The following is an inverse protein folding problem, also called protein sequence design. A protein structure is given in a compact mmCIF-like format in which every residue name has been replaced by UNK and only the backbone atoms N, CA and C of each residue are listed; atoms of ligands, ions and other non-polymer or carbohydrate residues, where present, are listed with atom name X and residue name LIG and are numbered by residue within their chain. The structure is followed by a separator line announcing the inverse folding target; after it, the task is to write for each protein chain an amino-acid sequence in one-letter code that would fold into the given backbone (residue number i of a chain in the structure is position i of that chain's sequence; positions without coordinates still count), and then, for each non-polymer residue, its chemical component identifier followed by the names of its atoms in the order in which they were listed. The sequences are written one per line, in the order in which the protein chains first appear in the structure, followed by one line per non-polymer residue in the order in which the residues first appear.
data_IF_452784318502
#
_entry.id   IF_452784318502
#
_cell.length_a   1.000
_cell.length_b   1.000
_cell.length_c   1.000
_cell.angle_alpha   90.00
_cell.angle_beta   90.00
_cell.angle_gamma   90.00
#
_symmetry.space_group_name_H-M   'P 1'
#
loop_
_entity.id
_entity.type
_entity.pdbx_description
1 polymer ?
#
# COMPACT_ATOMS: atom_id res chain seq x y z
N UNK A 1 -9.83 -21.61 1.76
CA UNK A 1 -8.61 -21.45 3.19
C UNK A 1 -8.09 -20.17 2.85
N UNK A 2 -8.08 -19.16 3.72
CA UNK A 2 -7.31 -17.78 3.86
C UNK A 2 -6.05 -18.06 3.65
N UNK A 3 -5.48 -17.64 2.56
CA UNK A 3 -3.84 -17.67 2.79
C UNK A 3 -3.21 -16.62 3.16
N UNK A 4 -1.89 -16.63 4.32
CA UNK A 4 -1.60 -15.90 5.14
C UNK A 4 -0.32 -14.91 3.83
N UNK A 5 -0.30 -13.95 4.00
CA UNK A 5 0.76 -12.63 3.52
C UNK A 5 2.46 -13.90 3.69
N UNK A 6 3.31 -14.44 4.59
CA UNK A 6 3.88 -15.10 4.64
C UNK A 6 3.71 -16.00 3.27
N UNK A 7 2.88 -17.23 3.76
CA UNK A 7 3.03 -17.87 2.47
C UNK A 7 2.38 -17.41 0.80
N UNK A 8 2.03 -15.89 0.78
CA UNK A 8 1.68 -15.76 -0.82
C UNK A 8 3.29 -15.30 -0.82
N UNK A 9 4.24 -14.30 0.14
CA UNK A 9 5.47 -14.23 -0.24
C UNK A 9 6.65 -15.38 -0.62
N UNK A 10 6.53 -16.56 -0.10
CA UNK A 10 6.53 -17.87 -0.71
C UNK A 10 6.32 -18.15 -1.99
N UNK A 11 5.64 -17.91 -2.74
CA UNK A 11 4.31 -18.44 -3.78
C UNK A 11 5.15 -17.46 -4.88
N UNK A 12 5.85 -15.91 -4.45
CA UNK A 12 6.43 -15.12 -5.35
C UNK A 12 7.30 -15.40 -6.16
N UNK A 13 7.49 -15.78 -7.08
CA UNK A 13 8.64 -16.29 -7.85
C UNK A 13 9.54 -15.33 -9.02
N UNK A 14 10.50 -15.84 -8.95
CA UNK A 14 12.02 -14.90 -9.51
C UNK A 14 12.64 -14.04 -9.52
N UNK A 15 12.12 -13.81 -7.66
CA UNK A 15 13.07 -13.11 -6.85
C UNK A 15 14.47 -13.33 -6.56
N UNK A 16 15.33 -12.31 -6.54
CA UNK A 16 16.24 -12.29 -6.36
C UNK A 16 17.02 -12.60 -3.73
N UNK A 17 17.35 -12.97 -3.81
CA UNK A 17 17.79 -13.76 -2.23
C UNK A 17 17.38 -12.60 -1.13
N UNK A 18 18.00 -11.23 -1.84
CA UNK A 18 17.33 -10.28 -0.65
C UNK A 18 16.31 -9.43 -1.19
N UNK A 19 15.77 -9.57 -2.29
CA UNK A 19 14.03 -9.36 -2.26
C UNK A 19 12.90 -10.46 -1.82
N UNK A 20 13.39 -11.79 -1.95
CA UNK A 20 12.77 -12.96 -1.00
C UNK A 20 12.98 -12.59 0.45
N UNK A 21 14.30 -11.98 0.85
CA UNK A 21 13.93 -11.77 2.65
C UNK A 21 13.21 -10.56 2.84
N UNK A 22 13.62 -9.66 2.06
CA UNK A 22 12.88 -7.84 2.62
C UNK A 22 11.45 -8.36 2.68
N UNK A 23 10.34 -8.89 1.39
CA UNK A 23 9.58 -9.00 0.72
C UNK A 23 8.57 -10.08 1.85
N UNK A 24 9.58 -11.12 2.69
CA UNK A 24 8.93 -12.15 4.05
C UNK A 24 9.08 -11.41 4.97
N UNK A 25 9.98 -10.46 5.29
CA UNK A 25 9.77 -9.55 6.08
C UNK A 25 8.26 -8.24 6.15
N UNK A 26 8.34 -8.24 5.83
CA UNK A 26 7.43 -7.17 5.16
C UNK A 26 6.19 -7.95 4.85
N UNK A 27 6.19 -9.25 4.74
CA UNK A 27 4.84 -10.37 4.85
C UNK A 27 4.30 -10.49 6.21
N UNK A 28 5.67 -10.87 7.18
CA UNK A 28 5.26 -11.01 8.31
C UNK A 28 4.82 -9.91 9.06
N UNK A 29 4.65 -8.64 9.37
CA UNK A 29 4.49 -7.13 9.26
C UNK A 29 3.10 -6.88 9.05
N UNK A 30 2.67 -7.34 7.36
CA UNK A 30 1.42 -7.07 7.45
C UNK A 30 0.34 -7.81 7.91
N UNK A 31 -1.09 -6.38 8.05
CA UNK A 31 -2.10 -6.39 8.06
C UNK A 31 -2.88 -7.16 7.21
N UNK A 32 -4.34 -7.60 7.59
CA UNK A 32 -5.17 -8.22 6.60
C UNK A 32 -5.01 -8.19 4.80
N UNK A 33 -5.26 -6.03 5.16
CA UNK A 33 -5.01 -5.66 3.22
C UNK A 33 -4.07 -5.72 3.21
N UNK A 34 -2.11 -5.87 3.29
CA UNK A 34 -1.45 -6.37 2.84
C UNK A 34 -0.57 -4.90 3.24
N UNK A 35 -1.29 -3.83 4.34
CA UNK A 35 -0.58 -3.07 4.55
C UNK A 35 0.62 -3.10 5.73
N UNK A 36 1.88 -2.48 6.00
CA UNK A 36 2.90 -2.18 6.40
C UNK A 36 3.57 -0.52 6.76
N UNK A 37 3.66 -0.25 8.01
CA UNK A 37 4.50 0.60 8.46
C UNK A 37 6.13 0.00 8.85
N UNK A 38 6.91 0.42 8.04
CA UNK A 38 8.06 -0.12 8.70
C UNK A 38 9.13 0.98 8.14
N UNK A 39 10.23 0.80 9.28
CA UNK A 39 11.75 1.41 9.10
C UNK A 39 12.48 0.27 7.95
N UNK A 40 13.36 1.53 7.38
CA UNK A 40 14.26 0.45 6.41
C UNK A 40 15.54 -0.06 7.62
N UNK A 41 16.01 0.61 8.70
CA UNK A 41 16.98 0.27 9.64
C UNK A 41 16.13 -1.10 10.26
N UNK A 42 14.43 -1.21 10.35
CA UNK A 42 14.58 -2.76 10.49
C UNK A 42 14.71 -3.83 9.89
N UNK A 43 14.15 -3.21 8.92
CA UNK A 43 14.68 -4.30 7.58
C UNK A 43 16.01 -4.69 7.19
N UNK A 44 17.11 -3.99 7.20
CA UNK A 44 18.18 -4.12 7.68
C UNK A 44 18.47 -5.11 9.02
N UNK A 45 18.10 -4.60 9.99
CA UNK A 45 18.27 -5.62 11.09
C UNK A 45 17.70 -7.07 11.18
N UNK A 46 16.43 -6.72 11.02
CA UNK A 46 15.60 -7.86 10.56
C UNK A 46 16.31 -9.69 9.43
N UNK A 47 16.84 -8.72 8.56
CA UNK A 47 16.69 -9.29 7.09
C UNK A 47 18.99 -9.77 7.39
N UNK A 48 19.27 -9.01 8.07
CA UNK A 48 21.09 -9.14 8.19
C UNK A 48 21.91 -8.33 6.40
N UNK A 49 20.35 -7.86 5.30
CA UNK A 49 20.71 -7.63 4.40
C UNK A 49 21.39 -5.89 4.58
N UNK A 50 22.64 -5.92 3.55
CA UNK A 50 22.95 -4.40 3.85
C UNK A 50 21.91 -3.16 3.39
N UNK A 51 22.02 -2.42 3.85
CA UNK A 51 20.96 -0.96 3.64
C UNK A 51 20.59 -0.96 2.47
N UNK A 52 21.94 -0.89 1.31
CA UNK A 52 22.20 -0.32 -0.10
C UNK A 52 21.12 -1.86 -0.80
N UNK A 53 21.50 -2.49 -0.58
CA UNK A 53 20.60 -3.53 -0.80
C UNK A 53 19.41 -3.95 -0.50
N UNK A 54 19.11 -3.45 0.76
CA UNK A 54 17.30 -3.47 0.88
C UNK A 54 16.60 -2.36 0.07
N UNK A 55 17.10 -1.08 -0.20
CA UNK A 55 16.88 -0.22 -0.76
C UNK A 55 17.12 -0.53 -2.43
N UNK A 56 17.72 -1.61 -2.95
CA UNK A 56 17.42 -2.31 -3.91
C UNK A 56 16.77 -3.35 -4.38
N UNK A 57 16.71 -3.58 -3.36
CA UNK A 57 15.13 -4.51 -3.31
C UNK A 57 13.83 -4.51 -2.87
N UNK A 58 13.94 -3.31 -2.73
CA UNK A 58 12.28 -2.16 -2.59
C UNK A 58 12.24 -2.12 -3.98
N UNK A 59 12.98 -1.39 -4.74
CA UNK A 59 13.08 -0.61 -6.10
C UNK A 59 12.68 -1.91 -6.51
N UNK A 60 13.25 -3.27 -6.89
CA UNK A 60 12.83 -4.04 -7.76
C UNK A 60 11.90 -4.85 -7.40
N UNK A 61 11.49 -4.72 -5.82
CA UNK A 61 9.99 -4.94 -6.20
C UNK A 61 8.63 -4.24 -6.41
N UNK A 62 8.93 -3.03 -5.88
CA UNK A 62 8.53 -2.24 -6.59
C UNK A 62 8.20 -1.87 -7.93
N UNK A 63 9.69 -2.27 -9.35
CA UNK A 63 9.76 -2.57 -10.28
C UNK A 63 8.58 -3.85 -10.71
N UNK A 64 8.64 -4.60 -10.30
CA UNK A 64 8.00 -5.68 -10.46
C UNK A 64 6.46 -6.24 -9.71
N UNK A 65 5.84 -5.19 -9.16
CA UNK A 65 4.49 -4.62 -8.80
C UNK A 65 4.38 -5.55 -7.77
N UNK A 66 5.18 -6.03 -7.02
CA UNK A 66 4.62 -6.95 -6.01
C UNK A 66 4.54 -5.92 -4.79
N UNK A 67 5.02 -4.40 -4.64
CA UNK A 67 4.35 -3.94 -3.54
C UNK A 67 4.42 -2.61 -4.11
N UNK A 68 4.43 -1.24 -3.66
CA UNK A 68 4.36 0.01 -3.83
C UNK A 68 4.32 0.93 -2.30
N UNK A 69 5.27 1.84 -2.12
CA UNK A 69 5.60 2.49 -1.23
C UNK A 69 5.28 4.02 -0.96
N UNK A 70 4.92 4.25 0.13
CA UNK A 70 4.39 5.95 0.53
C UNK A 70 5.96 6.17 1.25
N UNK A 71 6.38 7.20 0.94
CA UNK A 71 6.81 7.96 2.66
C UNK A 71 6.29 8.81 3.39
N UNK A 72 6.21 8.61 4.39
CA UNK A 72 5.54 8.96 5.35
C UNK A 72 6.42 10.38 6.77
N UNK A 73 5.39 11.41 6.95
CA UNK A 73 6.33 12.47 7.79
C UNK A 73 5.50 12.61 8.60
N UNK A 74 6.72 12.80 10.06
CA UNK A 74 5.85 13.36 11.49
C UNK A 74 6.28 13.97 11.47
N UNK A 75 6.03 15.62 12.63
CA UNK A 75 6.58 16.73 12.87
C UNK A 75 7.42 17.32 11.94
N UNK A 76 7.82 16.94 10.72
CA UNK A 76 8.16 17.86 9.14
C UNK A 76 9.54 16.57 9.29
N UNK A 77 9.42 15.58 10.47
CA UNK A 77 10.29 14.39 10.02
C UNK A 77 10.48 13.34 9.19
N UNK A 78 11.18 12.62 8.49
CA UNK A 78 10.41 11.43 7.62
C UNK A 78 10.47 10.79 8.65
N UNK A 79 8.99 9.74 8.15
CA UNK A 79 8.92 8.68 9.59
C UNK A 79 8.86 7.40 8.73
N UNK A 80 8.84 6.22 9.45
CA UNK A 80 8.44 4.81 8.79
C UNK A 80 7.43 4.43 7.45
N UNK A 81 8.33 4.45 6.22
CA UNK A 81 7.60 4.07 5.48
C UNK A 81 6.25 2.98 5.35
N UNK A 82 5.44 3.85 4.69
CA UNK A 82 4.14 2.69 4.63
C UNK A 82 4.50 1.82 3.12
N UNK A 83 3.83 0.40 3.26
CA UNK A 83 4.35 -0.28 2.64
C UNK A 83 3.09 -0.89 2.03
N UNK A 84 2.54 -1.00 0.85
CA UNK A 84 1.63 -2.09 0.79
C UNK A 84 1.74 -3.17 -0.56
N UNK A 85 1.82 -4.22 -0.07
CA UNK A 85 1.61 -5.65 -0.73
C UNK A 85 0.83 -5.59 -1.59
N UNK A 86 0.92 -6.56 -2.83
CA UNK A 86 -0.08 -6.30 -3.69
C UNK A 86 0.01 -7.63 -4.41
N UNK A 87 -1.63 -8.55 -4.14
CA UNK A 87 -1.54 -10.08 -5.06
C UNK A 87 -1.36 -9.53 -6.54
N UNK A 88 -0.41 -9.92 -6.80
CA UNK A 88 -0.07 -10.54 -8.44
C UNK A 88 -0.46 -11.90 -8.38
N UNK A 89 -1.75 -12.19 -8.84
CA UNK A 89 -1.84 -13.38 -9.08
C UNK A 89 -0.95 -13.83 -10.25
N UNK A 90 -0.32 -14.61 -9.73
CA UNK A 90 1.20 -15.07 -10.84
C UNK A 90 0.23 -16.01 -11.48
N UNK A 91 -0.72 -15.62 -12.63
CA UNK A 91 -1.12 -15.97 -13.95
C UNK A 91 0.30 -17.04 -14.61
N UNK A 92 1.00 -18.62 -13.88
CA UNK A 92 1.30 -19.35 -14.23
C UNK A 92 1.64 -18.88 -16.02
N UNK A 93 2.46 -18.48 -16.64
CA UNK A 93 2.51 -18.33 -17.87
C UNK A 93 2.35 -19.82 -18.22
N UNK A 94 1.54 -20.70 -18.29
CA UNK A 94 1.37 -22.20 -18.34
C UNK A 94 0.09 -22.64 -18.56
N UNK A 95 -0.67 -21.36 -19.53
CA UNK A 95 -1.36 -21.86 -20.51
C UNK A 95 -1.51 -21.43 -21.62
N UNK A 96 -0.14 -21.10 -22.23
CA UNK A 96 -0.24 -21.02 -23.79
C UNK A 96 -0.13 -22.04 -24.52
N UNK A 97 -0.71 -23.06 -24.90
CA UNK A 97 -1.09 -23.71 -25.65
C UNK A 97 -2.69 -24.41 -25.85
N UNK A 98 -3.19 -24.55 -26.73
CA UNK A 98 -4.59 -24.82 -27.11
C UNK A 98 -5.38 -24.04 -26.94
N UNK A 99 -6.67 -23.90 -27.58
CA UNK A 99 -7.79 -23.78 -27.74
C UNK A 99 -8.49 -21.88 -27.43
N UNK A 100 -7.77 -21.26 -28.39
CA UNK A 100 -8.41 -20.31 -29.23
C UNK A 100 -7.88 -19.81 -31.04
N UNK A 101 -8.31 -21.05 -31.43
CA UNK A 101 -8.57 -21.23 -32.89
C UNK A 101 -10.26 -21.00 -32.67
N UNK A 102 -10.43 -19.68 -32.95
CA UNK A 102 -11.88 -19.11 -33.96
C UNK A 102 -12.42 -18.13 -33.90
N UNK A 103 -12.57 -16.94 -34.90
CA UNK A 103 -13.35 -15.33 -34.71
C UNK A 103 -12.41 -14.23 -34.34
N UNK A 104 -11.84 -13.28 -35.59
CA UNK A 104 -11.14 -12.31 -34.97
C UNK A 104 -11.97 -11.48 -35.26
N UNK A 105 -10.72 -9.93 -34.69
CA UNK A 105 -10.92 -9.01 -35.06
C UNK A 105 -9.43 -9.00 -35.17
N UNK A 106 -8.03 -8.95 -35.93
CA UNK A 106 -6.79 -8.63 -36.38
C UNK A 106 -7.13 -6.91 -36.04
N UNK A 107 -7.25 -6.16 -34.89
CA UNK A 107 -6.33 -5.24 -34.82
C UNK A 107 -4.59 -4.94 -35.41
N UNK A 108 -4.25 -4.91 -36.69
CA UNK A 108 -2.94 -4.95 -36.26
C UNK A 108 -2.78 -3.93 -35.39
N UNK A 109 -1.97 -4.53 -34.64
CA UNK A 109 -0.47 -3.46 -33.80
C UNK A 109 0.24 -2.90 -34.83
N UNK A 110 -0.70 -1.42 -34.95
CA UNK A 110 0.25 -0.23 -35.89
C UNK A 110 1.50 -0.02 -35.14
N UNK A 111 2.70 -1.00 -34.55
CA UNK A 111 3.52 -0.42 -34.01
C UNK A 111 4.71 -0.13 -35.45
N UNK A 112 4.40 0.68 -36.04
CA UNK A 112 5.12 1.54 -37.47
C UNK A 112 6.08 2.24 -36.79
N UNK A 113 6.84 1.77 -36.55
CA UNK A 113 8.00 2.50 -35.79
C UNK A 113 7.82 3.86 -35.89
N UNK A 114 7.63 4.55 -34.16
CA UNK A 114 7.61 5.92 -34.52
C UNK A 114 9.33 6.48 -34.18
N UNK A 115 9.98 7.32 -34.67
CA UNK A 115 10.82 7.63 -34.94
C UNK A 115 10.94 8.44 -33.38
N UNK A 116 12.61 8.22 -32.59
CA UNK A 116 12.82 8.12 -31.42
C UNK A 116 11.94 9.66 -30.83
N UNK A 117 11.02 9.81 -30.62
CA UNK A 117 10.30 11.02 -30.05
C UNK A 117 10.56 10.88 -28.50
N UNK A 118 11.24 12.15 -28.33
CA UNK A 118 11.72 12.26 -26.45
C UNK A 118 11.07 12.73 -26.04
N UNK A 119 10.37 11.88 -24.52
CA UNK A 119 9.45 12.15 -23.69
C UNK A 119 9.59 13.05 -22.92
N UNK A 120 8.97 13.75 -22.33
CA UNK A 120 9.61 14.93 -21.12
C UNK A 120 9.34 14.26 -20.30
N UNK A 121 10.06 15.26 -19.30
CA UNK A 121 9.95 14.88 -17.83
C UNK A 121 8.95 15.92 -17.06
N UNK A 122 8.80 14.96 -16.26
CA UNK A 122 7.48 15.10 -15.22
C UNK A 122 7.99 16.74 -14.42
N UNK A 123 9.19 17.23 -14.64
CA UNK A 123 9.11 18.84 -14.59
C UNK A 123 9.39 20.32 -15.07
N UNK A 124 9.26 19.16 -16.49
CA UNK A 124 8.93 20.23 -17.21
C UNK A 124 7.50 20.88 -17.95
N UNK A 125 7.22 21.76 -17.21
CA UNK A 125 5.87 22.68 -17.46
C UNK A 125 6.22 23.19 -18.51
N UNK A 126 6.86 24.07 -19.27
CA UNK A 126 7.01 24.72 -20.38
C UNK A 126 7.25 23.90 -21.84
N UNK A 127 8.13 22.65 -21.32
CA UNK A 127 7.61 21.30 -22.32
C UNK A 127 6.31 20.74 -22.65
N UNK A 128 5.65 20.53 -21.55
CA UNK A 128 4.81 20.39 -21.68
C UNK A 128 3.45 21.33 -22.19
N UNK A 129 3.87 22.03 -21.88
CA UNK A 129 2.28 23.71 -22.46
C UNK A 129 2.56 23.68 -24.03
N UNK A 130 3.84 24.17 -23.86
CA UNK A 130 4.10 23.76 -25.32
C UNK A 130 3.84 22.57 -26.66
N UNK A 131 4.06 21.30 -25.92
CA UNK A 131 3.65 19.86 -26.59
C UNK A 131 1.94 19.93 -26.59
N UNK A 132 1.39 20.54 -25.43
CA UNK A 132 0.00 20.72 -25.80
C UNK A 132 -0.56 21.84 -26.84
N UNK A 133 0.06 23.00 -26.25
CA UNK A 133 -0.47 23.63 -27.67
C UNK A 133 -0.32 23.21 -29.21
N UNK A 134 1.32 22.68 -29.58
CA UNK A 134 1.23 22.22 -30.67
C UNK A 134 0.45 21.03 -30.83
N UNK A 135 -0.14 19.89 -29.82
CA UNK A 135 -0.63 19.10 -30.62
C UNK A 135 -2.26 19.43 -30.64
N UNK A 136 -2.57 19.99 -30.00
CA UNK A 136 -3.88 20.47 -30.01
C UNK A 136 -3.90 21.37 -31.16
N UNK A 137 -3.29 22.33 -31.81
CA UNK A 137 -3.44 22.70 -33.41
C UNK A 137 -3.19 21.88 -34.27
N UNK A 138 -2.46 20.95 -33.99
CA UNK A 138 -2.65 19.43 -35.33
C UNK A 138 -3.45 18.56 -35.12
N UNK A 139 -4.49 18.92 -34.45
CA UNK A 139 -5.81 17.89 -34.28
C UNK A 139 -5.68 16.81 -33.66
N UNK A 140 -4.42 16.74 -32.74
CA UNK A 140 -3.95 15.24 -31.63
C UNK A 140 -3.56 14.45 -32.69
N UNK A 141 -2.80 14.97 -33.71
CA UNK A 141 -2.09 14.08 -34.68
C UNK A 141 -0.85 14.75 -34.87
N UNK A 142 0.13 13.85 -34.79
CA UNK A 142 1.37 13.98 -35.50
C UNK A 142 2.83 13.73 -34.30
N UNK A 143 3.58 14.82 -34.27
CA UNK A 143 5.16 14.58 -33.50
C UNK A 143 4.51 15.21 -32.13
N UNK A 144 3.70 16.25 -31.89
CA UNK A 144 3.44 16.78 -30.38
C UNK A 144 2.57 15.60 -29.92
N UNK A 145 1.36 15.08 -30.77
CA UNK A 145 0.67 13.72 -30.19
C UNK A 145 1.63 12.48 -29.53
N UNK A 146 2.23 12.30 -30.99
CA UNK A 146 3.26 11.14 -30.31
C UNK A 146 4.07 11.22 -29.19
N UNK A 147 4.77 12.55 -29.05
CA UNK A 147 5.53 12.93 -27.84
C UNK A 147 4.99 12.84 -26.74
N UNK A 148 3.61 13.38 -26.53
CA UNK A 148 2.77 12.96 -25.44
C UNK A 148 2.10 11.13 -25.33
N UNK A 149 1.94 10.79 -26.04
CA UNK A 149 1.75 9.35 -26.15
C UNK A 149 2.94 8.43 -25.45
N UNK A 150 3.95 8.88 -25.90
CA UNK A 150 5.36 8.21 -25.11
C UNK A 150 5.58 8.69 -24.10
N UNK A 151 5.26 9.95 -23.40
CA UNK A 151 5.25 10.79 -22.46
C UNK A 151 4.89 10.17 -21.22
N UNK A 152 3.27 9.82 -21.90
CA UNK A 152 2.55 9.05 -20.81
C UNK A 152 2.95 7.55 -20.56
N UNK A 153 3.56 6.99 -21.66
CA UNK A 153 3.84 5.46 -21.79
C UNK A 153 5.21 5.47 -20.98
N UNK A 154 6.39 6.49 -20.90
CA UNK A 154 7.41 6.15 -19.65
C UNK A 154 7.31 6.62 -18.52
N UNK A 155 6.51 7.98 -18.34
CA UNK A 155 6.68 8.60 -17.01
C UNK A 155 5.11 8.61 -16.21
N UNK A 156 3.90 8.21 -17.18
CA UNK A 156 2.47 7.95 -16.36
C UNK A 156 2.13 7.14 -15.61
N UNK A 157 3.18 6.08 -15.32
CA UNK A 157 3.29 5.22 -14.18
C UNK A 157 3.26 5.83 -12.99
N UNK A 158 4.80 6.85 -12.87
CA UNK A 158 5.33 7.63 -12.03
C UNK A 158 4.37 8.58 -11.38
N UNK A 159 3.59 9.38 -12.75
CA UNK A 159 3.26 10.74 -12.07
C UNK A 159 1.74 10.61 -11.67
N UNK A 160 1.36 9.45 -12.15
CA UNK A 160 -0.56 9.49 -11.64
C UNK A 160 -0.27 7.89 -10.44
N UNK A 161 1.18 7.81 -9.98
CA UNK A 161 0.80 6.17 -9.14
C UNK A 161 -0.10 6.20 -8.74
N UNK A 162 -0.46 7.75 -7.54
CA UNK A 162 -2.28 7.97 -6.46
C UNK A 162 -3.21 7.07 -7.25
N UNK A 163 -3.18 7.51 -8.77
CA UNK A 163 -4.55 6.57 -9.08
C UNK A 163 -4.32 5.65 -9.42
N UNK A 164 -3.68 4.99 -10.32
CA UNK A 164 -3.22 3.17 -10.17
C UNK A 164 -3.40 2.68 -8.93
N UNK A 165 -2.65 3.14 -7.76
CA UNK A 165 -2.84 2.63 -6.60
C UNK A 165 -4.00 2.42 -6.13
N UNK A 166 -4.92 3.45 -6.37
CA UNK A 166 -6.52 3.70 -6.12
C UNK A 166 -7.07 2.44 -7.08
N UNK A 167 -6.84 2.50 -8.13
CA UNK A 167 -7.87 1.48 -8.70
C UNK A 167 -7.53 0.04 -8.65
N UNK A 168 -6.20 -0.10 -8.11
CA UNK A 168 -6.04 -1.28 -7.83
C UNK A 168 -6.23 -1.77 -6.01
N UNK A 169 -6.79 -1.12 -5.67
CA UNK A 169 -7.27 -1.26 -4.62
C UNK A 169 -8.80 -0.66 -4.13
N UNK A 170 -9.41 -0.17 -5.01
CA UNK A 170 -10.80 -0.38 -4.78
C UNK A 170 -11.75 -0.96 -5.94
N UNK A 171 -10.75 -0.45 -7.62
CA UNK A 171 -11.47 -1.48 -8.97
C UNK A 171 -11.05 -2.39 -8.64
N UNK A 172 -10.15 -3.15 -7.98
CA UNK A 172 -9.60 -4.89 -8.03
C UNK A 172 -8.76 -5.26 -9.36
N UNK A 173 -8.62 -3.67 -10.08
CA UNK A 173 -7.93 -3.77 -11.33
C UNK A 173 -6.22 -4.08 -11.00
N UNK A 174 -5.85 -5.44 -12.07
CA UNK A 174 -4.26 -5.47 -11.90
C UNK A 174 -3.64 -4.26 -11.79
N UNK A 175 -1.90 -4.02 -11.85
CA UNK A 175 -1.37 -3.18 -11.83
C UNK A 175 -1.18 -3.04 -13.40
N UNK A 176 -1.35 -3.82 -14.39
CA UNK A 176 -0.88 -3.20 -16.00
C UNK A 176 -2.55 -2.59 -16.57
N UNK A 177 -3.68 -2.64 -16.31
CA UNK A 177 -4.99 -2.66 -16.13
C UNK A 177 -4.96 -1.30 -15.61
N UNK A 178 -4.84 -1.40 -14.10
CA UNK A 178 -4.83 0.12 -13.61
C UNK A 178 -4.04 1.51 -14.16
N UNK A 179 -2.90 0.85 -14.50
CA UNK A 179 -1.70 1.50 -15.29
C UNK A 179 -2.61 2.30 -16.84
N UNK A 180 -2.87 1.59 -17.36
CA UNK A 180 -3.33 1.39 -19.03
C UNK A 180 -4.20 2.20 -18.63
N UNK A 181 -5.73 2.02 -17.83
CA UNK A 181 -6.36 2.62 -17.78
C UNK A 181 -6.11 4.31 -17.46
N UNK A 182 -5.40 4.05 -16.24
CA UNK A 182 -5.56 5.48 -15.74
C UNK A 182 -4.60 6.75 -17.05
N UNK A 183 -3.18 5.75 -17.75
CA UNK A 183 -2.47 6.75 -18.83
C UNK A 183 -3.78 6.92 -20.29
N UNK A 184 -4.78 6.35 -20.10
CA UNK A 184 -6.07 6.35 -21.18
C UNK A 184 -6.66 7.33 -20.38
N UNK A 185 -7.01 7.86 -19.36
CA UNK A 185 -7.59 8.87 -18.54
C UNK A 185 -6.91 10.36 -18.99
N UNK A 186 -5.79 9.74 -18.45
CA UNK A 186 -4.53 11.18 -18.91
C UNK A 186 -4.12 11.58 -20.07
N UNK A 187 -4.79 10.73 -21.28
CA UNK A 187 -4.87 11.30 -22.81
C UNK A 187 -6.03 11.92 -22.75
N UNK A 188 -7.04 11.24 -22.00
CA UNK A 188 -8.89 12.05 -22.50
C UNK A 188 -8.42 13.13 -22.01
N UNK A 189 -7.96 13.41 -20.98
CA UNK A 189 -8.10 14.95 -20.03
C UNK A 189 -7.06 15.82 -20.79
N UNK A 190 -5.69 15.17 -21.30
CA UNK A 190 -4.72 16.08 -22.38
C UNK A 190 -5.65 17.24 -23.32
N UNK A 191 -6.88 15.96 -24.12
CA UNK A 191 -7.36 16.34 -25.11
C UNK A 191 -8.70 17.25 -24.71
N UNK A 192 -9.33 16.94 -23.76
CA UNK A 192 -10.80 17.58 -23.33
C UNK A 192 -10.65 18.63 -22.15
N UNK A 193 -9.56 18.87 -21.48
CA UNK A 193 -8.67 19.83 -20.98
C UNK A 193 -7.85 20.97 -21.29
N UNK A 194 -7.68 20.76 -22.36
CA UNK A 194 -6.22 21.42 -23.06
C UNK A 194 -5.68 22.98 -22.80
N UNK A 195 -6.76 23.66 -22.79
CA UNK A 195 -6.80 25.04 -22.68
C UNK A 195 -6.77 25.51 -21.25
N UNK A 196 -7.80 24.35 -20.27
CA UNK A 196 -7.00 24.39 -18.71
C UNK A 196 -5.64 24.32 -18.41
N UNK A 197 -4.84 23.05 -19.12
CA UNK A 197 -3.85 22.82 -18.89
C UNK A 197 -2.11 23.62 -19.15
N UNK A 198 -2.96 24.57 -20.42
CA UNK A 198 -2.07 25.53 -21.19
C UNK A 198 -1.98 26.57 -20.14
N UNK A 199 -3.14 27.43 -19.86
CA UNK A 199 -3.57 28.67 -19.19
C UNK A 199 -2.67 28.62 -17.43
N UNK A 200 -2.70 26.78 -17.35
CA UNK A 200 -1.93 26.69 -15.86
C UNK A 200 -0.46 27.08 -15.27
N UNK A 201 -0.69 27.43 -14.24
CA UNK A 201 1.00 27.89 -13.56
C UNK A 201 2.16 26.86 -13.75
N UNK A 202 1.39 25.52 -13.40
CA UNK A 202 1.94 24.57 -13.68
C UNK A 202 1.27 23.28 -14.37
N UNK A 203 1.08 22.75 -15.27
CA UNK A 203 0.33 21.94 -16.12
C UNK A 203 0.72 20.72 -15.76
N UNK A 204 1.74 20.19 -15.25
CA UNK A 204 1.78 18.63 -14.96
C UNK A 204 1.37 18.81 -13.74
N UNK A 205 1.10 19.79 -12.75
CA UNK A 205 0.23 19.57 -11.24
C UNK A 205 -1.27 19.61 -11.60
N UNK A 206 -1.82 20.71 -12.46
CA UNK A 206 -2.99 20.45 -12.96
C UNK A 206 -3.67 19.30 -13.14
N UNK A 207 -2.80 18.73 -14.81
CA UNK A 207 -2.92 17.68 -15.25
C UNK A 207 -3.27 16.36 -14.31
N UNK A 208 -2.26 15.99 -13.23
CA UNK A 208 -2.26 15.09 -12.84
C UNK A 208 -3.62 14.97 -11.41
N UNK A 209 -3.55 16.42 -11.05
CA UNK A 209 -5.23 16.63 -9.67
C UNK A 209 -6.30 16.05 -10.87
N UNK A 210 -6.39 16.59 -12.30
CA UNK A 210 -7.70 16.22 -12.98
C UNK A 210 -7.79 14.83 -13.32
N UNK A 211 -6.68 14.39 -13.18
CA UNK A 211 -6.72 12.75 -13.80
C UNK A 211 -7.18 11.82 -12.05
N UNK A 212 -6.14 12.37 -11.27
CA UNK A 212 -6.62 11.99 -10.02
C UNK A 212 -8.46 12.11 -9.56
N UNK A 213 -8.58 13.19 -9.97
CA UNK A 213 -10.36 13.12 -9.10
C UNK A 213 -11.09 12.48 -10.40
N UNK A 214 -10.76 12.29 -11.57
CA UNK A 214 -11.55 11.25 -12.68
C UNK A 214 -11.63 9.90 -12.38
N UNK A 215 -10.19 9.19 -11.79
CA UNK A 215 -10.20 8.20 -11.38
C UNK A 215 -10.56 7.94 -10.03
N UNK A 216 -10.67 8.91 -9.24
CA UNK A 216 -11.29 9.09 -7.83
C UNK A 216 -12.81 8.69 -7.70
N UNK A 217 -13.14 9.77 -8.66
CA UNK A 217 -14.89 9.54 -9.05
C UNK A 217 -14.88 8.24 -9.40
N UNK A 218 -14.48 7.67 -9.86
CA UNK A 218 -15.10 6.29 -10.26
C UNK A 218 -14.34 5.19 -9.89
N UNK A 219 -13.43 5.44 -8.66
CA UNK A 219 -13.28 4.37 -7.63
C UNK A 219 -14.04 4.70 -6.80
N UNK A 220 -14.91 6.02 -6.73
CA UNK A 220 -16.23 6.59 -5.58
C UNK A 220 -17.15 5.16 -5.10
N UNK A 221 -16.74 4.38 -4.20
CA UNK A 221 -17.24 3.04 -3.65
C UNK A 221 -18.73 3.78 -2.71
N UNK A 222 -19.00 4.86 -2.39
CA UNK A 222 -20.02 5.64 -1.70
C UNK A 222 -21.53 4.96 -2.24
N UNK A 223 -22.26 4.66 -1.39
CA UNK A 223 -23.77 3.85 -1.93
C UNK A 223 -23.66 2.91 -2.76
N UNK A 224 -22.59 1.60 -2.49
CA UNK A 224 -22.55 0.82 -3.38
C UNK A 224 -22.98 -0.29 -2.26
N UNK A 225 -22.84 -0.42 -0.92
CA UNK A 225 -23.64 -1.01 0.27
C UNK A 225 -24.81 -1.46 -0.33
N UNK A 226 -26.14 -0.72 -1.10
CA UNK A 226 -27.23 -1.27 -1.06
C UNK A 226 -27.51 -1.31 -2.29
N UNK A 227 -26.71 -1.96 -3.42
CA UNK A 227 -26.83 -2.20 -5.18
C UNK A 227 -26.07 -3.18 -4.92
N UNK A 228 -25.67 -3.99 -4.33
CA UNK A 228 -25.12 -5.10 -4.83
C UNK A 228 -25.69 -6.54 -3.41
N UNK A 229 -25.97 -7.41 -3.89
CA UNK A 229 -26.50 -8.87 -2.89
C UNK A 229 -25.21 -9.29 -2.82
N UNK A 230 -24.84 -9.58 -1.65
CA UNK A 230 -23.04 -9.91 -1.28
C UNK A 230 -22.66 -11.61 -2.24
N UNK A 231 -23.86 -12.43 -2.46
CA UNK A 231 -23.81 -13.66 -2.86
C UNK A 231 -23.98 -13.63 -4.53
N UNK A 232 -24.27 -12.43 -5.30
CA UNK A 232 -24.01 -12.44 -6.32
C UNK A 232 -22.69 -11.84 -6.94
N UNK A 233 -21.70 -11.85 -6.03
CA UNK A 233 -20.14 -10.90 -6.34
C UNK A 233 -19.32 -11.99 -6.64
N UNK A 234 -18.60 -11.92 -7.78
CA UNK A 234 -17.64 -13.10 -8.11
C UNK A 234 -16.19 -13.70 -7.03
N UNK A 235 -16.53 -14.62 -6.80
CA UNK A 235 -15.37 -15.13 -5.81
C UNK A 235 -14.14 -14.55 -6.13
N UNK A 236 -13.98 -13.36 -5.84
CA UNK A 236 -12.13 -13.15 -6.58
C UNK A 236 -11.47 -14.22 -5.63
N UNK A 237 -10.70 -15.17 -5.94
CA UNK A 237 -10.17 -15.98 -4.73
C UNK A 237 -9.44 -15.72 -3.89
N UNK A 238 -9.24 -16.26 -2.83
CA UNK A 238 -9.28 -15.77 -1.23
C UNK A 238 -7.77 -14.33 -1.15
N UNK A 239 -7.66 -13.16 -1.30
CA UNK A 239 -7.28 -12.74 -0.91
C UNK A 239 -5.89 -13.05 0.38
N UNK A 240 -4.46 -12.59 1.00
CA UNK A 240 -3.69 -13.08 1.42
C UNK A 240 -4.46 -12.48 2.63
N UNK A 241 -4.56 -12.94 3.94
CA UNK A 241 -4.47 -12.12 4.99
C UNK A 241 -6.31 -11.97 4.78
N UNK A 242 -7.43 -12.35 4.23
CA UNK A 242 -8.76 -12.07 4.57
C UNK A 242 -8.67 -13.82 4.98
N UNK A 243 -9.40 -13.63 6.31
CA UNK A 243 -9.97 -15.30 6.74
C UNK A 243 -11.43 -15.31 5.91
N UNK A 244 -12.01 -16.47 6.78
CA UNK A 244 -13.45 -16.66 6.23
C UNK A 244 -14.33 -15.46 6.43
N UNK A 245 -15.42 -15.36 5.63
CA UNK A 245 -16.42 -14.30 5.73
C UNK A 245 -16.84 -14.56 7.74
N UNK A 246 -17.18 -13.49 8.46
CA UNK A 246 -17.08 -13.58 9.70
C UNK A 246 -16.07 -13.08 10.70
N UNK A 247 -15.14 -12.76 10.23
CA UNK A 247 -13.76 -11.93 11.00
C UNK A 247 -13.45 -10.70 11.13
N UNK A 248 -13.85 -10.35 12.08
CA UNK A 248 -13.67 -8.60 12.57
C UNK A 248 -12.39 -8.26 12.62
N UNK A 249 -11.78 -7.58 11.37
CA UNK A 249 -10.64 -6.90 10.81
C UNK A 249 -10.07 -5.89 11.50
N UNK A 250 -8.99 -5.68 11.96
CA UNK A 250 -8.03 -4.14 12.46
C UNK A 250 -6.80 -4.12 11.33
N UNK A 251 -6.90 -3.10 10.59
CA UNK A 251 -6.15 -2.60 10.06
C UNK A 251 -5.47 -1.30 10.14
N UNK A 252 -4.23 -1.15 9.52
CA UNK A 252 -3.38 0.09 9.87
C UNK A 252 -3.98 1.18 9.49
N UNK A 253 -4.88 1.50 8.56
CA UNK A 253 -5.76 2.55 8.52
C UNK A 253 -6.94 2.87 9.59
N UNK A 254 -7.06 2.19 10.59
CA UNK A 254 -8.38 2.49 11.45
C UNK A 254 -7.54 2.88 12.47
N UNK A 255 -5.98 3.07 12.56
CA UNK A 255 -5.01 3.69 13.18
C UNK A 255 -5.46 5.36 13.86
N UNK A 256 -6.46 5.70 13.14
CA UNK A 256 -6.89 7.41 13.47
C UNK A 256 -7.09 6.98 15.27
N UNK A 257 -7.25 8.43 15.73
CA UNK A 257 -7.71 8.75 16.90
C UNK A 257 -6.89 7.86 18.18
N UNK A 258 -7.81 7.29 19.05
CA UNK A 258 -7.18 6.12 20.29
C UNK A 258 -6.10 5.63 19.72
N UNK A 259 -6.24 4.89 18.96
CA UNK A 259 -4.75 3.61 18.76
C UNK A 259 -3.77 4.13 18.25
N UNK A 260 -3.79 5.50 17.30
CA UNK A 260 -2.87 6.27 17.01
C UNK A 260 -2.20 7.01 18.00
N UNK A 261 -2.82 7.42 19.22
CA UNK A 261 -2.17 7.62 20.04
C UNK A 261 -1.56 6.96 21.13
N UNK A 262 -2.01 5.58 21.05
CA UNK A 262 -1.12 4.31 21.22
C UNK A 262 0.14 4.51 21.06
N UNK A 263 0.09 4.20 19.88
CA UNK A 263 1.48 4.36 19.13
C UNK A 263 2.39 5.59 19.07
N UNK A 264 1.60 6.57 19.16
CA UNK A 264 2.66 7.68 19.22
C UNK A 264 3.26 7.84 21.02
N UNK A 265 2.34 7.38 21.72
CA UNK A 265 2.68 7.28 22.90
C UNK A 265 3.99 6.20 23.60
N UNK A 266 4.14 5.08 22.39
CA UNK A 266 5.05 3.84 22.42
C UNK A 266 5.96 4.29 21.81
N UNK A 267 6.37 4.96 20.69
CA UNK A 267 7.20 5.87 20.05
C UNK A 267 7.99 6.58 21.21
N UNK A 268 7.17 7.57 21.79
CA UNK A 268 7.59 8.49 22.63
C UNK A 268 8.05 7.51 23.99
N UNK A 269 8.29 6.60 24.21
CA UNK A 269 8.76 6.16 25.30
C UNK A 269 9.59 4.87 24.81
N UNK A 270 10.41 4.87 23.55
CA UNK A 270 11.33 4.94 23.14
C UNK A 270 11.01 3.69 22.53
N UNK A 271 9.76 3.38 22.00
CA UNK A 271 9.83 2.16 20.94
C UNK A 271 9.80 2.48 19.47
N UNK A 272 10.57 1.69 18.75
CA UNK A 272 10.75 1.29 17.55
C UNK A 272 9.06 1.60 16.45
N UNK A 273 9.36 2.56 15.48
CA UNK A 273 8.22 2.66 14.81
C UNK A 273 7.62 1.51 14.51
N UNK A 274 8.86 0.84 13.54
CA UNK A 274 7.99 -0.44 12.98
C UNK A 274 7.40 -1.39 14.66
N UNK A 275 7.96 -1.73 15.76
CA UNK A 275 7.31 -2.37 16.72
C UNK A 275 6.14 -2.07 16.74
N UNK A 276 6.10 -1.09 16.80
CA UNK A 276 4.55 0.22 17.90
C UNK A 276 3.63 -0.25 16.76
N UNK A 277 4.06 0.48 15.33
CA UNK A 277 2.94 0.10 14.62
C UNK A 277 2.62 -1.61 14.26
N UNK A 278 3.13 -2.47 14.07
CA UNK A 278 3.13 -4.17 14.19
C UNK A 278 2.46 -4.23 15.48
N UNK A 279 3.05 -4.24 16.56
CA UNK A 279 2.71 -4.38 17.89
C UNK A 279 1.11 -4.23 18.19
N UNK A 280 1.03 -3.06 17.85
CA UNK A 280 -0.08 -2.21 18.09
C UNK A 280 -1.16 -2.96 17.76
N UNK A 281 -0.80 -3.06 16.33
CA UNK A 281 -1.65 -4.17 15.37
C UNK A 281 -2.52 -5.67 15.53
N UNK A 282 -1.24 -6.32 15.96
CA UNK A 282 -1.28 -7.56 16.78
C UNK A 282 -2.19 -7.20 17.79
N UNK A 283 -1.94 -6.30 19.27
CA UNK A 283 -2.73 -6.34 20.29
C UNK A 283 -3.96 -5.89 20.11
N UNK A 284 -4.32 -5.09 19.02
CA UNK A 284 -6.15 -4.75 18.68
C UNK A 284 -6.58 -6.28 17.60
N UNK A 285 -5.90 -7.15 16.63
CA UNK A 285 -6.37 -8.30 16.77
C UNK A 285 -6.86 -8.86 17.81
N UNK A 286 -6.12 -9.26 18.20
CA UNK A 286 -6.45 -10.08 19.76
C UNK A 286 -7.57 -9.57 20.81
N UNK A 287 -7.52 -8.42 20.87
CA UNK A 287 -8.90 -7.42 21.69
C UNK A 287 -9.65 -7.69 21.01
N UNK A 288 -9.98 -7.97 20.04
CA UNK A 288 -11.70 -8.15 19.15
C UNK A 288 -11.88 -9.44 19.23
N UNK A 289 -11.03 -10.29 19.69
CA UNK A 289 -11.26 -12.12 19.77
C UNK A 289 -12.47 -12.01 21.51
N UNK A 290 -11.75 -13.02 22.20
CA UNK A 290 -12.41 -13.05 23.48
C UNK A 290 -12.27 -12.20 24.56
N UNK A 291 -12.98 -12.11 25.16
CA UNK A 291 -12.67 -10.66 25.79
C UNK A 291 -12.01 -11.59 26.98
N UNK A 292 -12.40 -12.25 27.23
CA UNK A 292 -12.04 -13.46 28.47
C UNK A 292 -10.66 -13.62 28.72
N UNK A 293 -10.28 -13.96 27.33
CA UNK A 293 -8.81 -14.13 27.30
C UNK A 293 -7.77 -13.55 26.15
N UNK A 294 -7.94 -12.13 25.98
CA UNK A 294 -7.25 -11.08 25.30
C UNK A 294 -5.99 -11.16 26.12
N UNK A 295 -5.75 -11.14 26.90
CA UNK A 295 -4.73 -10.74 28.31
C UNK A 295 -4.07 -12.05 27.93
N UNK A 296 -4.47 -13.09 28.03
CA UNK A 296 -3.54 -14.19 27.84
C UNK A 296 -3.01 -14.57 26.59
N UNK A 297 -3.96 -14.60 25.67
CA UNK A 297 -3.77 -14.21 24.03
C UNK A 297 -2.52 -13.51 23.63
N UNK A 298 -2.44 -12.29 24.17
CA UNK A 298 -1.37 -11.22 23.71
C UNK A 298 -0.06 -11.71 24.91
N UNK A 299 -0.15 -12.48 25.68
CA UNK A 299 0.81 -12.74 26.29
C UNK A 299 1.73 -14.43 26.00
N UNK A 300 1.16 -14.79 24.92
CA UNK A 300 1.81 -16.04 24.49
C UNK A 300 1.46 -16.25 23.13
N UNK A 301 0.77 -14.78 22.25
CA UNK A 301 1.20 -14.95 20.78
C UNK A 301 2.21 -15.21 20.14
N UNK A 302 2.07 -15.94 19.23
CA UNK A 302 3.63 -16.47 18.32
C UNK A 302 3.97 -15.01 17.55
N UNK A 303 2.92 -14.38 16.82
CA UNK A 303 3.38 -13.30 16.47
C UNK A 303 4.01 -11.80 17.07
N UNK A 304 3.30 -11.97 18.60
CA UNK A 304 3.84 -10.95 19.28
C UNK A 304 5.47 -11.57 19.91
N UNK A 305 5.51 -12.95 20.00
CA UNK A 305 6.68 -12.97 20.30
C UNK A 305 8.19 -13.03 19.06
N UNK A 306 7.41 -13.22 17.75
CA UNK A 306 8.29 -13.41 16.43
C UNK A 306 8.98 -11.88 16.25
N UNK A 307 7.88 -10.96 17.09
CA UNK A 307 8.55 -9.61 17.13
C UNK A 307 9.36 -8.95 18.36
N UNK A 308 9.71 -9.96 18.93
CA UNK A 308 10.65 -9.55 20.24
C UNK A 308 9.93 -9.05 21.16
N UNK A 309 8.52 -9.39 21.29
CA UNK A 309 8.09 -9.22 22.55
C UNK A 309 7.74 -9.82 23.66
N UNK A 310 7.86 -10.10 25.23
CA UNK A 310 7.88 -10.81 26.03
C UNK A 310 6.35 -10.87 26.57
N UNK A 311 6.50 -12.01 27.02
CA UNK A 311 4.76 -12.63 27.68
C UNK A 311 4.34 -11.24 28.33
N UNK A 312 5.16 -10.62 29.17
CA UNK A 312 4.99 -9.37 29.92
C UNK A 312 4.57 -7.76 29.38
N UNK A 313 5.63 -7.92 28.54
CA UNK A 313 5.12 -6.67 27.43
C UNK A 313 4.01 -6.85 26.89
N UNK A 314 3.47 -8.13 25.92
CA UNK A 314 2.32 -8.61 25.25
C UNK A 314 1.06 -8.32 26.25
N UNK A 315 1.12 -8.48 27.42
CA UNK A 315 0.05 -8.08 28.74
C UNK A 315 -0.11 -6.98 29.07
N UNK A 316 1.08 -6.35 29.53
CA UNK A 316 1.07 -4.58 29.49
C UNK A 316 0.42 -3.79 28.26
N UNK A 317 0.82 -4.33 26.88
CA UNK A 317 0.58 -3.50 25.74
C UNK A 317 -0.93 -3.76 25.66
N UNK A 318 -1.50 -5.07 26.04
CA UNK A 318 -3.21 -5.05 26.20
C UNK A 318 -3.89 -4.53 27.31
N UNK A 319 -3.16 -4.10 28.06
CA UNK A 319 -3.92 -3.57 29.61
C UNK A 319 -3.92 -2.00 29.34
N UNK A 320 -3.21 -1.44 28.65
CA UNK A 320 -2.76 -0.19 27.90
C UNK A 320 -3.87 0.17 26.56
N UNK A 321 -4.47 -1.11 26.01
CA UNK A 321 -5.82 -1.00 24.85
C UNK A 321 -7.24 -1.20 25.84
N UNK A 322 -6.97 -2.16 26.26
CA UNK A 322 -8.56 -2.14 27.13
C UNK A 322 -8.91 -1.98 28.56
N UNK A 323 -7.74 -1.96 29.26
CA UNK A 323 -7.65 -1.59 30.85
C UNK A 323 -7.69 -3.24 31.84
N UNK A 324 -7.23 -2.65 32.81
CA UNK A 324 -6.96 -4.01 33.53
C UNK A 324 -8.04 -4.68 33.55
N UNK A 325 -8.03 -5.89 34.25
CA UNK A 325 -9.55 -6.84 34.37
C UNK A 325 -10.35 -6.63 35.78
N UNK A 326 -9.66 -5.95 36.52
CA UNK A 326 -10.28 -5.10 37.65
C UNK A 326 -10.54 -3.45 37.52
N UNK A 327 -10.09 -3.39 36.51
CA UNK A 327 -10.69 -1.83 36.70
C UNK A 327 -9.60 -0.64 37.23
N UNK A 328 -8.58 -1.46 37.73
CA UNK A 328 -7.72 -0.32 38.27
C UNK A 328 -6.25 0.24 37.64
N UNK A 329 -6.17 -0.40 36.42
CA UNK A 329 -6.42 0.34 35.02
C UNK A 329 -7.48 0.84 33.82
N UNK A 330 -7.75 2.01 33.88
CA UNK A 330 -8.24 2.43 32.18
C UNK A 330 -7.94 2.18 31.58
N UNK A 331 -8.79 2.31 30.49
CA UNK A 331 -8.33 1.38 28.73
C UNK A 331 -7.94 2.63 28.25
N UNK A 332 -7.84 2.35 26.65
CA UNK A 332 -7.06 4.03 26.21
C UNK A 332 -7.78 5.06 26.23
N UNK A 333 -9.32 4.37 25.98
CA UNK A 333 -10.26 5.84 25.83
C UNK A 333 -10.21 6.39 26.87
N UNK A 334 -10.10 6.26 27.92
CA UNK A 334 -10.75 6.76 29.14
C UNK A 334 -8.70 7.66 29.86
N UNK A 335 -7.64 7.34 29.07
CA UNK A 335 -6.03 7.23 29.57
C UNK A 335 -6.57 9.28 29.16
N UNK A 336 -5.74 9.85 29.96
CA UNK A 336 -5.38 11.12 29.72
C UNK A 336 -3.83 10.86 29.23
N UNK A 337 -3.05 12.08 28.73
CA UNK A 337 -2.25 11.89 27.83
C UNK A 337 -0.62 11.72 28.71
N UNK A 338 -0.49 11.58 30.17
CA UNK A 338 0.24 11.68 31.23
C UNK A 338 0.06 9.54 31.30
N UNK A 339 -1.23 9.93 31.72
CA UNK A 339 -1.31 7.68 31.95
C UNK A 339 -1.05 7.10 30.48
N UNK A 340 -1.27 7.72 29.51
CA UNK A 340 -0.50 7.22 28.57
C UNK A 340 0.51 6.49 27.87
N UNK A 341 1.26 7.77 28.45
CA UNK A 341 2.34 7.72 28.68
C UNK A 341 3.32 6.96 29.42
N UNK A 342 2.81 6.76 31.10
CA UNK A 342 3.19 5.97 31.92
C UNK A 342 2.88 4.37 31.43
N UNK A 343 1.49 4.34 31.00
CA UNK A 343 1.59 2.55 30.22
C UNK A 343 2.30 2.38 28.87
N UNK A 344 2.61 3.42 28.09
CA UNK A 344 3.85 2.66 27.18
C UNK A 344 5.11 3.20 27.71
N UNK A 345 5.73 3.21 28.48
CA UNK A 345 6.66 3.21 29.62
C UNK A 345 6.80 1.86 29.83
N UNK A 346 5.24 1.10 30.76
CA UNK A 346 5.91 0.25 31.15
C UNK A 346 6.02 -1.37 30.40
N UNK A 347 5.11 -0.73 28.95
CA UNK A 347 5.42 -1.90 27.92
C UNK A 347 6.67 -1.55 27.35
N UNK A 348 7.43 -0.57 27.32
CA UNK A 348 8.83 -0.75 26.94
C UNK A 348 9.74 -0.92 27.74
N UNK A 349 9.46 -0.93 29.09
CA UNK A 349 10.67 -1.52 30.13
C UNK A 349 9.87 -3.06 30.42
N UNK A 350 8.98 -3.42 30.28
CA UNK A 350 8.90 -5.15 30.05
C UNK A 350 9.33 -5.71 28.27
N UNK A 351 9.28 -4.50 27.28
CA UNK A 351 10.58 -5.50 26.44
C UNK A 351 11.92 -5.87 26.47
N UNK A 352 12.75 -5.12 28.06
CA UNK A 352 13.56 -5.66 27.85
C UNK A 352 14.08 -6.32 29.50
N UNK A 353 14.58 -7.69 29.08
CA UNK A 353 14.33 -8.40 30.17
C UNK A 353 14.80 -7.84 31.17
N UNK A 354 14.45 -8.03 32.81
CA UNK A 354 15.48 -7.48 33.57
C UNK A 354 16.57 -8.20 33.71
N UNK A 355 17.74 -7.79 34.04
CA UNK A 355 19.22 -7.82 33.52
C UNK A 355 19.39 -8.89 34.94
#
# INVERSE_FOLDING_TARGET
MSVSWPVWARGVKGLTPSQSLVLFELARLADARGVVICAVEHLVEATGVARRSVFRALAGLEERGVLSRKMRYRGGKQASSRFVLHWVTTRSQAIVSDDVREAGVVVESGAQACESTVALRISDNEGLRRTLEQAASEGWRGAAAQCLAATLHQVGARQFSSAISRGMQFSGMSYSEAAADTCSIAWEVASTCTEQLIEATSPWAVWTTIVNRRCFARDDVSGVEDLVEPAMMPEVGLRPGMGQEGDVWVSVDDFGGPLGRMVEALIGAGMSETLAWAGTLRVAELAVGDASRRHRAAGVDPRLSDLGVTPDAGRAWMTMLVGSRRGVKGSILDADDESLALAAREVVEALTPAA
#
